data_IF_407114441859
#
_entry.id   IF_407114441859
#
_cell.length_a   1.000
_cell.length_b   1.000
_cell.length_c   1.000
_cell.angle_alpha   90.00
_cell.angle_beta   90.00
_cell.angle_gamma   90.00
#
_symmetry.space_group_name_H-M   'P 1'
#
loop_
_entity.id
_entity.type
_entity.pdbx_description
1 polymer ?
#
# COMPACT_ATOMS: atom_id res chain seq x y z
N UNK A 1 28.79 -1.15 -2.28
CA UNK A 1 27.08 -1.84 -3.48
C UNK A 1 26.42 -0.41 -2.89
N UNK A 2 25.59 0.43 -3.58
CA UNK A 2 25.19 1.52 -2.70
C UNK A 2 23.75 0.91 -3.40
N UNK A 3 22.99 0.80 -3.02
CA UNK A 3 21.65 0.49 -2.76
C UNK A 3 20.58 1.85 -3.37
N UNK A 4 20.46 1.81 -4.96
CA UNK A 4 19.73 3.52 -5.20
C UNK A 4 18.14 3.78 -4.29
N UNK A 5 18.56 5.16 -3.67
CA UNK A 5 17.72 5.33 -2.68
C UNK A 5 16.71 6.04 -3.63
N UNK A 6 15.78 5.16 -4.56
CA UNK A 6 14.77 6.06 -4.75
C UNK A 6 13.61 6.36 -4.19
N UNK A 7 13.93 7.98 -3.80
CA UNK A 7 12.83 8.40 -3.03
C UNK A 7 11.60 8.77 -3.82
N UNK A 8 10.98 7.76 -4.06
CA UNK A 8 9.55 7.79 -4.84
C UNK A 8 9.08 8.77 -4.14
N UNK A 9 8.70 10.16 -4.45
CA UNK A 9 7.72 11.11 -4.53
C UNK A 9 6.70 10.80 -5.41
N UNK A 10 6.44 9.54 -5.74
CA UNK A 10 5.18 9.42 -6.58
C UNK A 10 4.05 9.30 -5.11
N UNK A 11 2.76 10.23 -6.00
CA UNK A 11 1.46 9.64 -5.29
C UNK A 11 1.26 8.14 -4.74
N UNK A 12 0.89 7.97 -3.51
CA UNK A 12 0.28 6.81 -2.66
C UNK A 12 -0.73 6.15 -3.98
N UNK A 13 -0.46 5.15 -4.61
CA UNK A 13 -1.49 4.49 -5.15
C UNK A 13 -2.74 3.86 -4.44
N UNK A 14 -4.34 4.76 -4.63
CA UNK A 14 -5.40 4.36 -4.27
C UNK A 14 -5.87 3.46 -4.79
N UNK A 15 -6.85 2.58 -3.52
CA UNK A 15 -7.31 1.94 -3.77
C UNK A 15 -8.34 2.12 -4.63
N UNK A 16 -8.95 1.15 -5.19
CA UNK A 16 -9.67 1.54 -6.65
C UNK A 16 -10.02 -0.37 -6.69
N UNK A 17 -11.49 -0.42 -5.64
CA UNK A 17 -12.27 -1.71 -5.95
C UNK A 17 -13.37 -1.59 -7.10
N UNK A 18 -13.68 -2.59 -7.61
CA UNK A 18 -14.82 -2.59 -8.70
C UNK A 18 -16.00 -2.26 -7.90
N UNK A 19 -16.80 -1.62 -8.66
CA UNK A 19 -18.46 -1.24 -8.30
C UNK A 19 -19.30 -1.82 -7.30
N UNK A 20 -19.09 -3.19 -7.45
CA UNK A 20 -19.56 -4.62 -6.63
C UNK A 20 -19.08 -4.86 -5.39
N UNK A 21 -17.92 -3.98 -5.40
CA UNK A 21 -17.26 -3.63 -3.83
C UNK A 21 -17.23 -2.65 -2.90
N UNK A 22 -17.70 -1.86 -4.04
CA UNK A 22 -17.42 0.06 -3.83
C UNK A 22 -17.44 0.23 -1.73
N UNK A 23 -18.22 -0.26 -1.26
CA UNK A 23 -18.94 -0.94 -0.21
C UNK A 23 -18.25 -0.98 0.86
N UNK A 24 -17.46 -1.65 0.95
CA UNK A 24 -16.02 -2.08 1.60
C UNK A 24 -14.41 -1.22 0.88
N UNK A 25 -14.55 -0.68 0.18
CA UNK A 25 -13.58 0.20 -0.17
C UNK A 25 -12.57 0.91 1.09
N UNK A 26 -13.32 1.38 2.13
CA UNK A 26 -13.50 2.58 2.83
C UNK A 26 -12.28 1.33 4.59
N UNK A 27 -13.05 -0.19 4.58
CA UNK A 27 -13.02 -1.22 5.06
C UNK A 27 -11.55 -1.30 4.93
N UNK A 28 -11.01 -1.82 3.44
CA UNK A 28 -10.18 -2.82 3.16
C UNK A 28 -8.89 -1.37 2.99
N UNK A 29 -9.32 0.32 2.94
CA UNK A 29 -8.34 1.11 2.90
C UNK A 29 -7.58 1.22 4.17
N UNK A 30 -9.03 0.93 5.26
CA UNK A 30 -8.57 1.52 6.88
C UNK A 30 -7.32 -0.22 7.13
N UNK A 31 -7.62 -1.31 6.68
CA UNK A 31 -7.21 -2.31 6.82
C UNK A 31 -5.43 -2.88 6.70
N UNK A 32 -5.58 -1.87 4.98
CA UNK A 32 -4.04 -2.02 4.17
C UNK A 32 -3.23 -0.46 5.13
N UNK A 33 -3.64 0.26 5.30
CA UNK A 33 -3.18 0.98 6.34
C UNK A 33 -2.40 0.90 7.83
N UNK A 34 -3.45 0.04 8.41
CA UNK A 34 -3.24 -1.18 9.21
C UNK A 34 -1.79 -1.80 9.22
N UNK A 35 -2.20 -2.76 8.06
CA UNK A 35 -1.08 -3.79 7.72
C UNK A 35 -0.04 -2.79 7.42
N UNK A 36 0.32 -1.86 6.70
CA UNK A 36 1.39 -0.77 6.26
C UNK A 36 1.87 -0.51 7.54
N UNK A 37 1.19 0.10 8.73
CA UNK A 37 1.89 0.63 9.78
C UNK A 37 2.86 -0.43 10.92
N UNK A 38 1.97 -1.47 10.77
CA UNK A 38 2.24 -2.73 11.81
C UNK A 38 3.72 -2.67 11.17
N UNK A 39 4.42 -3.70 9.66
CA UNK A 39 5.07 -3.66 9.52
C UNK A 39 6.28 -3.22 9.27
N UNK A 40 5.98 -1.46 9.06
CA UNK A 40 6.73 -0.37 8.92
C UNK A 40 7.56 -0.05 10.70
N UNK A 41 6.53 -0.16 11.26
CA UNK A 41 6.76 -0.04 12.89
C UNK A 41 7.84 -0.60 13.24
N UNK A 42 7.60 -2.32 13.03
CA UNK A 42 8.81 -3.59 13.47
C UNK A 42 10.08 -3.65 12.90
N UNK A 43 9.93 -3.07 11.55
CA UNK A 43 11.11 -2.45 11.02
C UNK A 43 11.69 -1.58 11.35
N UNK A 44 11.45 -0.59 12.41
CA UNK A 44 11.82 0.65 12.60
C UNK A 44 12.11 -0.06 14.19
N UNK A 45 11.20 -0.28 14.53
CA UNK A 45 12.13 -1.24 16.17
C UNK A 45 13.55 -2.35 15.82
N UNK A 46 13.68 -2.70 15.07
CA UNK A 46 14.29 -3.67 14.56
C UNK A 46 15.74 -3.34 13.41
N UNK A 47 15.59 -2.49 13.26
CA UNK A 47 16.64 -1.94 11.42
C UNK A 47 17.02 -0.65 12.07
N UNK A 48 16.24 -0.28 13.33
CA UNK A 48 16.22 1.47 13.88
C UNK A 48 16.19 2.69 12.78
N UNK A 49 14.91 2.38 11.81
CA UNK A 49 14.61 3.35 10.65
C UNK A 49 15.15 4.38 10.47
N UNK A 50 16.19 5.70 10.23
CA UNK A 50 15.39 7.23 10.10
C UNK A 50 14.26 7.52 10.50
N UNK A 51 13.60 8.78 10.75
CA UNK A 51 11.93 9.33 10.09
C UNK A 51 12.12 9.10 8.97
N UNK A 52 12.96 9.17 7.94
CA UNK A 52 12.40 9.40 6.55
C UNK A 52 12.18 8.02 6.06
N UNK A 53 13.39 7.04 6.13
CA UNK A 53 13.00 5.57 5.50
C UNK A 53 11.53 5.21 6.35
N UNK A 54 11.20 5.26 7.45
CA UNK A 54 9.76 5.05 8.27
C UNK A 54 8.73 5.65 7.31
N UNK A 55 8.65 6.63 6.96
CA UNK A 55 7.57 6.96 6.00
C UNK A 55 7.66 6.53 4.69
N UNK A 56 9.10 6.93 4.14
CA UNK A 56 9.03 6.55 3.10
C UNK A 56 8.56 4.67 2.81
N UNK A 57 8.97 3.58 3.60
CA UNK A 57 8.98 2.40 4.37
C UNK A 57 7.08 2.42 3.84
N UNK A 58 6.95 3.15 4.76
CA UNK A 58 5.22 3.20 4.81
C UNK A 58 4.02 3.59 3.64
N UNK A 59 4.68 4.54 3.00
CA UNK A 59 4.30 4.52 1.81
C UNK A 59 4.49 3.75 0.65
N UNK A 60 5.45 3.30 0.37
CA UNK A 60 5.46 2.20 -0.73
C UNK A 60 5.09 0.79 -0.22
N UNK A 61 4.87 0.53 1.24
CA UNK A 61 4.03 -0.48 1.61
C UNK A 61 2.52 -0.22 0.87
N UNK A 62 2.22 1.01 1.86
CA UNK A 62 0.35 1.31 1.23
C UNK A 62 0.31 1.14 -0.14
N UNK A 63 1.41 1.88 -1.12
CA UNK A 63 1.05 1.94 -2.60
C UNK A 63 1.13 0.34 -3.30
N UNK A 64 1.79 -0.14 -2.63
CA UNK A 64 2.33 -1.50 -3.16
C UNK A 64 1.14 -2.80 -3.03
N UNK A 65 0.66 -2.41 -1.69
CA UNK A 65 -0.69 -3.09 -1.13
C UNK A 65 -1.82 -2.61 -1.86
N UNK A 66 -2.45 -1.49 -1.90
CA UNK A 66 -2.94 -0.93 -2.90
C UNK A 66 -3.51 -0.88 -4.39
N UNK A 67 -1.89 -1.20 -4.81
CA UNK A 67 -1.96 -1.60 -6.60
C UNK A 67 -1.92 -3.22 -6.62
N UNK A 68 -1.73 -3.96 -5.56
CA UNK A 68 -1.75 -5.41 -5.47
C UNK A 68 -3.41 -5.90 -5.79
N UNK A 69 -4.35 -5.24 -4.81
CA UNK A 69 -5.40 -5.33 -4.79
C UNK A 69 -6.55 -5.31 -5.82
N UNK A 70 -5.96 -3.72 -6.55
CA UNK A 70 -6.46 -3.40 -7.71
C UNK A 70 -6.57 -4.30 -8.79
N UNK A 71 -4.61 -4.79 -9.20
CA UNK A 71 -4.94 -5.97 -9.70
C UNK A 71 -5.53 -6.56 -9.72
N UNK A 72 -5.90 -7.40 -8.68
CA UNK A 72 -6.19 -8.91 -8.44
C UNK A 72 -7.56 -8.27 -8.56
N UNK A 73 -8.30 -7.43 -8.22
CA UNK A 73 -9.52 -7.41 -8.43
C UNK A 73 -10.59 -6.38 -9.78
N UNK A 74 -9.24 -6.11 -10.44
CA UNK A 74 -9.75 -5.57 -11.78
C UNK A 74 -10.42 -6.56 -12.92
N UNK A 75 -9.91 -7.32 -13.24
CA UNK A 75 -10.95 -8.60 -13.83
C UNK A 75 -12.28 -9.12 -13.04
N UNK A 76 -12.57 -8.82 -12.40
CA UNK A 76 -13.74 -9.06 -11.11
C UNK A 76 -14.95 -7.96 -11.36
N UNK A 77 -14.83 -7.52 -12.79
CA UNK A 77 -16.20 -6.48 -12.99
C UNK A 77 -17.56 -6.99 -13.86
N UNK A 78 -18.35 -6.91 -14.07
CA UNK A 78 -19.46 -7.48 -14.29
C UNK A 78 -19.20 -7.24 -15.84
N UNK A 79 -18.48 -6.66 -16.50
CA UNK A 79 -18.12 -6.32 -17.93
C UNK A 79 -17.21 -7.48 -18.20
N UNK A 80 -16.19 -7.91 -17.44
CA UNK A 80 -15.54 -8.89 -17.68
C UNK A 80 -16.53 -10.63 -17.66
N UNK A 81 -17.49 -10.40 -17.35
CA UNK A 81 -18.21 -11.78 -17.71
C UNK A 81 -19.19 -12.64 -18.55
#
# INVERSE_FOLDING_TARGET
MSCPSDTSTAPVTELSLPPEFEELTGLVEADLKAVAALLTRRAHERLLLTRREYRQLHRDLLSRLSEAVNETMAPLTAECR
#
